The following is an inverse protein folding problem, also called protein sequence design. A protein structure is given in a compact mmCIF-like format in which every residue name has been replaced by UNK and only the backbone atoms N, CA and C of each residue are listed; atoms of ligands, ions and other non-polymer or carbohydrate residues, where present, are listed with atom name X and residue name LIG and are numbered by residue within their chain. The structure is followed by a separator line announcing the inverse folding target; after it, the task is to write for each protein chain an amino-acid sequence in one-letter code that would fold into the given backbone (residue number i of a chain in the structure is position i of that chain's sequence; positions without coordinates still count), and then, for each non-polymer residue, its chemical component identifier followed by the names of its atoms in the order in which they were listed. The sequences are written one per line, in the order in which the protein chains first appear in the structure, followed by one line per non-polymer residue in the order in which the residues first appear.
data_IF_721903221052
#
_entry.id   IF_721903221052
#
_cell.length_a   1.000
_cell.length_b   1.000
_cell.length_c   1.000
_cell.angle_alpha   90.00
_cell.angle_beta   90.00
_cell.angle_gamma   90.00
#
_symmetry.space_group_name_H-M   'P 1'
#
loop_
_entity.id
_entity.type
_entity.pdbx_description
1 polymer ?
#
# COMPACT_ATOMS: atom_id res chain seq x y z
N UNK A 1 -16.77 -10.13 15.28
CA UNK A 1 -15.12 -9.74 14.65
C UNK A 1 -15.00 -9.77 13.51
N UNK A 2 -14.23 -8.71 12.91
CA UNK A 2 -14.42 -8.68 11.04
C UNK A 2 -13.00 -8.24 10.80
N UNK A 3 -12.57 -9.22 10.69
CA UNK A 3 -10.65 -9.20 10.21
C UNK A 3 -10.61 -8.72 8.95
N UNK A 4 -9.81 -7.55 8.60
CA UNK A 4 -9.71 -7.55 7.33
C UNK A 4 -8.35 -6.77 6.89
N UNK A 5 -7.74 -7.81 5.61
CA UNK A 5 -6.35 -7.39 5.65
C UNK A 5 -6.60 -5.88 4.96
N UNK A 6 -5.66 -5.11 4.41
CA UNK A 6 -5.35 -3.64 3.79
C UNK A 6 -3.96 -3.44 3.30
N UNK A 7 -3.33 -3.08 2.32
CA UNK A 7 -2.18 -2.30 2.51
C UNK A 7 -2.11 -0.88 1.85
N UNK A 8 -1.46 0.02 3.09
CA UNK A 8 -1.12 0.92 2.92
C UNK A 8 0.80 1.54 2.39
N UNK A 9 0.08 2.17 1.45
CA UNK A 9 1.72 2.67 1.03
C UNK A 9 2.23 4.32 1.44
N UNK A 10 3.48 4.72 1.45
CA UNK A 10 3.98 5.49 2.19
C UNK A 10 5.21 5.86 1.03
N UNK A 11 5.36 7.24 0.49
CA UNK A 11 7.03 7.33 -0.13
C UNK A 11 7.01 8.24 1.00
N UNK A 12 8.54 8.08 1.24
CA UNK A 12 9.61 8.99 2.36
C UNK A 12 10.25 10.08 1.48
N UNK A 13 10.89 10.51 1.80
CA UNK A 13 12.32 11.18 1.75
C UNK A 13 13.09 11.03 2.68
N UNK A 14 12.60 10.32 3.77
CA UNK A 14 13.62 10.23 5.02
C UNK A 14 13.11 11.19 6.40
N UNK A 15 12.57 12.44 5.76
CA UNK A 15 12.19 13.53 6.51
C UNK A 15 10.59 13.77 6.54
N UNK A 16 9.88 13.84 5.53
CA UNK A 16 8.50 14.05 5.21
C UNK A 16 7.99 12.69 4.16
N UNK A 17 7.38 12.70 4.44
CA UNK A 17 5.83 11.80 3.63
C UNK A 17 4.78 12.00 2.83
N UNK A 18 4.41 11.20 1.99
CA UNK A 18 2.85 10.83 1.41
C UNK A 18 2.23 9.92 1.67
N UNK A 19 1.34 9.48 1.86
CA UNK A 19 0.35 8.55 1.85
C UNK A 19 -0.19 8.14 0.84
N UNK A 20 0.02 7.30 -0.16
CA UNK A 20 -0.27 6.97 -1.27
C UNK A 20 -1.51 6.19 -1.06
N UNK A 21 -2.17 5.80 -2.10
CA UNK A 21 -3.91 5.48 -1.95
C UNK A 21 -3.62 4.05 -1.62
N UNK A 22 -4.54 3.70 -0.53
CA UNK A 22 -4.50 1.80 0.07
C UNK A 22 -5.25 1.13 -0.84
N UNK A 23 -4.78 -0.12 -0.83
CA UNK A 23 -5.18 -1.14 -1.31
C UNK A 23 -5.41 -2.20 -0.89
N UNK A 24 -6.47 -3.34 -1.56
CA UNK A 24 -6.48 -4.62 -1.04
C UNK A 24 -6.41 -5.76 -2.27
N UNK A 25 -5.33 -6.75 -1.36
CA UNK A 25 -5.49 -7.94 -2.59
C UNK A 25 -5.84 -9.10 -2.13
N UNK A 26 -6.37 -9.60 -3.59
CA UNK A 26 -6.74 -11.12 -3.37
C UNK A 26 -6.35 -12.13 -3.78
N UNK A 27 -5.79 -13.15 -2.41
CA UNK A 27 -4.76 -14.17 -2.49
C UNK A 27 -4.91 -15.47 -2.92
N UNK A 28 -6.22 -15.99 -2.64
CA UNK A 28 -6.83 -16.44 -3.40
C UNK A 28 -7.08 -17.35 -4.70
N UNK A 29 -6.83 -18.24 -5.33
CA UNK A 29 -6.57 -18.58 -6.54
C UNK A 29 -8.17 -18.92 -6.98
N UNK A 30 -8.80 -19.32 -6.13
CA UNK A 30 -10.64 -19.80 -6.67
C UNK A 30 -11.68 -18.54 -5.96
N UNK A 31 -12.61 -18.48 -6.61
CA UNK A 31 -13.84 -17.54 -6.46
C UNK A 31 -14.14 -17.46 -4.98
N UNK A 32 -14.82 -16.58 -4.19
CA UNK A 32 -15.40 -16.51 -2.74
C UNK A 32 -14.21 -16.79 -2.20
N UNK A 33 -13.15 -16.34 -2.30
CA UNK A 33 -12.15 -16.87 -1.59
C UNK A 33 -11.48 -18.28 -1.53
N UNK A 34 -11.63 -18.73 -2.28
CA UNK A 34 -11.42 -20.13 -1.95
C UNK A 34 -10.11 -20.56 -2.51
N UNK A 35 -9.87 -22.20 -2.73
CA UNK A 35 -8.41 -22.54 -2.61
C UNK A 35 -6.71 -21.68 -2.25
N UNK A 36 -5.70 -22.18 -3.16
CA UNK A 36 -4.31 -21.91 -2.42
C UNK A 36 -4.06 -20.65 -2.45
N UNK A 37 -3.27 -20.07 -1.72
CA UNK A 37 -2.62 -18.87 -1.85
C UNK A 37 -1.78 -18.59 -3.33
N UNK A 38 -1.97 -17.77 -3.28
CA UNK A 38 -0.87 -17.63 -4.54
C UNK A 38 0.27 -15.92 -4.34
N UNK A 39 0.62 -15.71 -4.93
CA UNK A 39 1.25 -14.49 -4.90
C UNK A 39 0.54 -13.18 -4.95
N UNK A 40 -0.65 -13.48 -5.36
CA UNK A 40 -2.43 -12.13 -5.82
C UNK A 40 -2.53 -12.52 -7.27
N UNK A 41 -3.99 -12.58 -6.84
CA UNK A 41 -4.74 -12.69 -8.12
C UNK A 41 -5.40 -11.12 -8.20
N UNK A 42 -5.09 -10.53 -7.92
CA UNK A 42 -5.66 -9.19 -8.02
C UNK A 42 -5.73 -8.30 -6.87
N UNK A 43 -5.97 -6.41 -7.16
CA UNK A 43 -5.83 -5.69 -6.53
C UNK A 43 -6.97 -4.76 -6.40
N UNK A 44 -8.00 -4.18 -5.55
CA UNK A 44 -8.89 -2.68 -5.94
C UNK A 44 -8.21 -2.15 -4.05
N UNK A 45 -8.40 -0.63 -5.09
CA UNK A 45 -8.38 0.47 -4.53
C UNK A 45 -9.24 1.71 -4.84
N UNK A 46 -10.00 2.66 -4.18
CA UNK A 46 -10.05 2.22 -3.02
C UNK A 46 -10.44 1.21 -2.12
N UNK A 47 -10.36 0.84 -1.18
CA UNK A 47 -10.95 -0.23 -0.37
C UNK A 47 -12.07 0.19 0.55
N UNK A 48 -13.13 -0.37 0.21
CA UNK A 48 -14.72 0.44 0.78
C UNK A 48 -14.93 0.53 2.11
N UNK A 49 -13.75 -0.25 2.92
CA UNK A 49 -14.18 -0.29 4.72
C UNK A 49 -12.81 0.20 5.08
N UNK A 50 -12.19 1.19 4.59
CA UNK A 50 -10.97 1.94 5.16
C UNK A 50 -11.76 3.45 4.67
N UNK A 51 -12.08 3.82 6.29
CA UNK A 51 -12.34 5.23 6.17
C UNK A 51 -11.29 6.36 6.75
N UNK A 52 -11.45 7.66 6.60
CA UNK A 52 -10.45 8.53 7.12
C UNK A 52 -10.43 8.47 8.50
N UNK A 53 -11.47 7.61 9.81
CA UNK A 53 -10.36 7.86 11.04
C UNK A 53 -9.91 6.48 11.08
N UNK A 54 -9.94 5.45 10.30
CA UNK A 54 -8.93 4.33 10.20
C UNK A 54 -7.56 4.73 9.35
N UNK A 55 -7.89 5.57 8.29
CA UNK A 55 -6.14 6.20 7.84
C UNK A 55 -6.03 7.00 8.82
N UNK A 56 -6.67 8.30 9.44
CA UNK A 56 -6.06 9.10 10.35
C UNK A 56 -5.37 8.02 11.70
N UNK A 57 -5.65 7.00 12.57
CA UNK A 57 -5.42 5.87 13.31
C UNK A 57 -4.05 5.70 12.63
N UNK A 58 -3.29 4.81 11.05
CA UNK A 58 -2.34 4.27 10.81
C UNK A 58 -1.23 5.18 10.75
N UNK A 59 -2.03 6.61 10.30
CA UNK A 59 -0.60 7.67 10.78
C UNK A 59 -0.23 8.33 11.72
N UNK A 60 -0.89 8.19 12.49
CA UNK A 60 -0.34 8.80 13.70
C UNK A 60 -0.11 7.54 14.26
N UNK A 61 -0.69 6.44 14.56
CA UNK A 61 -0.11 5.27 15.58
C UNK A 61 0.95 4.17 14.65
N UNK A 62 1.36 4.34 13.54
CA UNK A 62 2.14 3.46 12.58
C UNK A 62 2.83 4.63 11.92
N UNK A 63 2.24 5.59 10.92
CA UNK A 63 2.74 5.72 9.93
C UNK A 63 4.33 6.96 10.40
N UNK A 64 3.70 7.79 11.36
CA UNK A 64 4.67 8.89 11.86
C UNK A 64 5.81 8.28 12.85
N UNK A 65 5.36 7.16 13.50
CA UNK A 65 6.59 6.40 14.49
C UNK A 65 7.14 5.79 13.94
N UNK A 66 6.86 5.33 12.40
CA UNK A 66 8.02 4.42 11.69
C UNK A 66 9.15 5.67 11.37
N UNK A 67 8.99 6.64 10.92
CA UNK A 67 9.13 7.49 10.26
C UNK A 67 9.94 8.34 11.34
N UNK A 68 9.78 8.85 12.46
CA UNK A 68 10.32 8.88 13.67
C UNK A 68 11.82 8.26 13.80
N UNK A 69 11.13 6.65 13.77
CA UNK A 69 11.62 5.72 14.71
C UNK A 69 13.03 5.32 13.25
N UNK A 70 12.88 5.24 11.99
CA UNK A 70 14.39 5.22 11.05
C UNK A 70 15.57 6.68 11.48
N UNK A 71 15.04 7.77 11.87
CA UNK A 71 15.68 8.89 12.39
C UNK A 71 16.19 8.64 13.27
N UNK A 72 16.20 8.10 14.25
CA UNK A 72 16.53 8.14 15.75
C UNK A 72 17.33 6.93 15.58
N UNK A 73 17.31 5.59 15.07
CA UNK A 73 17.88 4.54 14.30
C UNK A 73 19.16 5.25 13.73
N UNK A 74 19.22 5.99 13.29
CA UNK A 74 19.88 6.53 11.58
C UNK A 74 20.11 5.75 10.92
N UNK A 75 18.75 5.62 10.46
CA UNK A 75 18.62 4.70 8.36
C UNK A 75 18.10 5.45 7.97
N UNK A 76 19.00 5.92 7.37
CA UNK A 76 18.70 6.69 6.00
C UNK A 76 17.92 5.87 4.89
N UNK A 77 16.65 6.32 4.88
CA UNK A 77 16.19 5.74 4.27
C UNK A 77 14.89 6.36 3.15
N UNK A 78 15.32 6.21 2.07
CA UNK A 78 14.01 7.17 0.59
C UNK A 78 13.60 6.32 0.13
N UNK A 79 12.40 6.24 -0.55
CA UNK A 79 11.59 5.15 -0.98
C UNK A 79 10.06 4.65 -0.61
N UNK A 80 9.69 4.08 -1.12
CA UNK A 80 8.38 3.39 -0.80
C UNK A 80 8.26 2.32 -0.02
N UNK A 81 7.35 2.22 1.29
CA UNK A 81 7.42 1.30 2.74
C UNK A 81 5.81 1.45 2.62
N UNK A 82 5.73 -0.11 1.79
CA UNK A 82 4.37 -1.10 2.12
C UNK A 82 4.43 -1.52 3.83
N UNK A 83 3.11 -0.82 3.87
CA UNK A 83 2.75 -1.66 5.38
C UNK A 83 0.92 -2.01 5.49
N UNK A 84 1.61 -3.88 5.75
CA UNK A 84 0.63 -5.11 5.30
C UNK A 84 -0.19 -4.32 7.31
N UNK A 85 -1.62 -4.53 7.09
CA UNK A 85 -2.60 -3.77 7.85
C UNK A 85 -3.40 -5.25 8.01
N UNK A 86 -3.71 -5.25 9.59
CA UNK A 86 -5.20 -5.94 9.99
C UNK A 86 -5.98 -4.80 10.18
N UNK A 87 -7.17 -4.80 10.11
CA UNK A 87 -8.21 -3.70 10.47
C UNK A 87 -9.06 -4.76 11.19
N UNK A 88 -8.80 -4.48 12.69
CA UNK A 88 -10.25 -5.45 13.55
C UNK A 88 -10.90 -4.31 14.46
N UNK A 89 -12.11 -4.19 13.98
CA UNK A 89 -13.08 -3.68 14.41
C UNK A 89 -12.98 -1.83 14.23
N UNK A 90 -12.43 -1.01 13.21
CA UNK A 90 -11.66 0.04 12.71
C UNK A 90 -10.23 0.38 13.53
N UNK A 91 -9.67 -0.55 14.07
CA UNK A 91 -8.17 -0.15 14.58
C UNK A 91 -7.27 -0.86 13.77
N UNK A 92 -6.08 -0.59 13.43
CA UNK A 92 -4.79 -1.06 12.70
C UNK A 92 -3.75 -1.72 13.25
N UNK A 93 -4.14 -2.95 12.83
CA UNK A 93 -2.27 -3.80 13.61
C UNK A 93 -2.02 -3.89 12.53
N UNK A 94 -0.61 -3.47 12.55
CA UNK A 94 0.77 -4.23 11.24
C UNK A 94 1.18 -5.52 11.48
N UNK A 95 1.07 -6.54 9.89
CA UNK A 95 1.21 -7.69 10.03
C UNK A 95 2.79 -7.61 10.03
N UNK A 96 3.09 -6.25 8.44
CA UNK A 96 4.16 -6.76 8.01
C UNK A 96 4.83 -5.35 7.59
N UNK A 97 6.10 -4.68 7.39
CA UNK A 97 6.61 -4.02 6.44
C UNK A 97 7.17 -4.32 5.32
N UNK A 98 7.30 -3.94 4.23
CA UNK A 98 8.56 -4.48 3.46
C UNK A 98 9.04 -3.23 2.72
N UNK A 99 10.02 -2.83 1.96
CA UNK A 99 10.61 -1.93 1.65
C UNK A 99 10.69 -1.73 0.14
N UNK A 100 9.47 -1.72 -0.50
CA UNK A 100 9.00 -1.89 -1.75
C UNK A 100 7.52 -1.63 -1.74
N UNK A 101 7.22 -1.95 -3.35
CA UNK A 101 5.20 -1.76 -3.53
C UNK A 101 5.02 -3.09 -3.70
N UNK A 102 3.48 -3.34 -2.96
CA UNK A 102 2.91 -4.47 -3.66
C UNK A 102 2.97 -5.12 -4.84
N UNK A 103 2.79 -6.01 -5.24
CA UNK A 103 2.20 -6.93 -6.62
C UNK A 103 1.02 -7.91 -6.42
N UNK A 104 -0.25 -7.82 -6.73
CA UNK A 104 -0.58 -7.12 -7.68
C UNK A 104 -1.11 -5.35 -7.11
N UNK A 105 -0.44 -4.67 -5.68
CA UNK A 105 -1.51 -3.35 -5.53
C UNK A 105 -1.01 -2.11 -6.20
N UNK A 106 0.42 -2.06 -6.88
CA UNK A 106 1.20 -1.71 -7.48
C UNK A 106 0.37 -0.62 -9.04
N UNK A 107 -0.23 -1.83 -9.41
CA UNK A 107 -0.66 -1.00 -10.70
C UNK A 107 -2.28 -0.30 -10.35
N UNK A 108 -2.76 -0.60 -9.37
CA UNK A 108 -3.58 -0.52 -8.52
C UNK A 108 -3.38 1.34 -8.38
N UNK A 109 -2.93 1.18 -7.46
CA UNK A 109 -2.44 2.24 -6.61
C UNK A 109 -1.61 3.53 -7.49
N UNK A 110 -0.43 2.96 -8.56
CA UNK A 110 0.03 3.91 -9.77
C UNK A 110 -1.36 4.54 -10.09
N UNK A 111 -2.25 3.79 -10.77
CA UNK A 111 -3.22 4.54 -11.77
C UNK A 111 -3.95 5.87 -10.91
N UNK A 112 -4.21 5.80 -10.06
CA UNK A 112 -4.63 6.85 -8.84
C UNK A 112 -3.78 7.86 -8.05
N UNK A 113 -2.76 8.02 -8.74
CA UNK A 113 -1.67 9.18 -8.10
C UNK A 113 -1.88 9.77 -9.29
N UNK A 114 -2.81 11.43 -9.26
CA UNK A 114 -2.74 12.39 -10.10
C UNK A 114 -2.10 13.58 -10.25
N UNK A 115 -1.34 13.78 -9.11
CA UNK A 115 0.58 14.45 -9.53
C UNK A 115 1.04 13.38 -10.73
N UNK A 116 2.34 14.30 -10.88
CA UNK A 116 3.36 14.09 -11.51
C UNK A 116 3.90 13.43 -11.09
N UNK A 117 4.43 11.75 -11.42
CA UNK A 117 4.82 10.41 -10.82
C UNK A 117 6.61 10.90 -10.75
N UNK A 118 7.06 11.26 -11.84
CA UNK A 118 8.50 11.59 -12.25
C UNK A 118 8.83 13.23 -11.02
N UNK A 119 7.64 13.79 -11.09
CA UNK A 119 8.39 15.09 -9.69
C UNK A 119 7.92 14.49 -8.44
N UNK A 120 7.37 13.22 -8.06
CA UNK A 120 6.70 13.33 -6.67
C UNK A 120 8.52 12.23 -6.34
N UNK A 121 8.90 11.59 -7.49
CA UNK A 121 9.84 10.86 -7.32
C UNK A 121 10.97 11.33 -7.16
N UNK A 122 11.52 12.53 -7.98
CA UNK A 122 12.48 13.42 -7.94
C UNK A 122 12.67 14.06 -6.31
N UNK A 123 11.44 14.64 -6.29
CA UNK A 123 11.21 15.02 -4.52
C UNK A 123 11.84 14.14 -3.46
N UNK A 124 11.28 13.06 -3.89
CA UNK A 124 11.76 12.17 -2.84
C UNK A 124 13.13 11.51 -3.21
N UNK A 125 13.81 11.44 -3.97
CA UNK A 125 15.15 11.70 -4.01
C UNK A 125 15.87 12.90 -3.41
N UNK A 126 15.43 14.00 -3.55
CA UNK A 126 15.86 15.27 -3.16
C UNK A 126 15.88 15.89 -1.58
N UNK A 127 14.62 14.95 -1.32
CA UNK A 127 14.16 15.54 0.33
C UNK A 127 13.40 16.81 0.39
N UNK A 128 12.84 16.76 -0.45
CA UNK A 128 11.59 18.10 -1.11
C UNK A 128 10.38 17.46 -1.20
N UNK A 129 9.81 16.45 -0.62
CA UNK A 129 8.84 16.16 -0.72
C UNK A 129 7.64 17.26 -0.24
N UNK A 130 8.29 18.06 1.06
CA UNK A 130 6.88 18.83 1.45
C UNK A 130 6.83 19.86 0.63
N UNK A 131 7.38 19.70 -0.62
CA UNK A 131 6.83 21.22 -1.54
C UNK A 131 6.02 20.64 -2.56
N UNK A 132 5.49 19.28 -2.50
CA UNK A 132 5.07 18.42 -3.86
C UNK A 132 3.42 19.06 -3.64
N UNK A 133 2.59 19.97 -4.37
CA UNK A 133 1.28 19.46 -4.27
C UNK A 133 0.53 18.02 -4.58
N UNK A 134 0.56 16.72 -4.13
CA UNK A 134 0.53 15.39 -3.92
C UNK A 134 -1.06 15.03 -3.87
N UNK A 135 -1.75 14.61 -4.92
CA UNK A 135 -3.21 14.31 -5.23
C UNK A 135 -3.44 13.08 -5.56
N UNK A 136 -4.78 12.48 -5.21
CA UNK A 136 -5.21 11.40 -5.36
C UNK A 136 -6.32 11.48 -6.24
N UNK A 137 -6.60 10.28 -7.33
CA UNK A 137 -7.89 10.46 -8.15
C UNK A 137 -8.82 9.47 -7.70
N UNK A 138 -10.23 9.97 -7.14
CA UNK A 138 -11.52 9.69 -7.02
C UNK A 138 -12.08 8.62 -7.50
N UNK A 139 -11.16 8.35 -8.60
CA UNK A 139 -11.86 6.51 -9.47
C UNK A 139 -11.16 5.42 -8.61
N UNK A 140 -11.88 4.56 -8.82
CA UNK A 140 -11.71 3.02 -8.41
C UNK A 140 -10.82 2.56 -9.65
N UNK A 141 -9.80 1.95 -9.22
CA UNK A 141 -9.14 0.97 -9.59
C UNK A 141 -9.04 -0.33 -9.30
N UNK A 142 -8.93 -1.34 -10.11
CA UNK A 142 -8.82 -2.65 -9.89
C UNK A 142 -7.85 -3.48 -11.24
N UNK A 143 -7.14 -4.01 -10.32
CA UNK A 143 -6.01 -4.84 -11.05
C UNK A 143 -6.77 -6.67 -11.19
N UNK A 144 -6.67 -7.30 -11.73
CA UNK A 144 -6.79 -8.61 -12.29
C UNK A 144 -5.50 -9.31 -13.06
N UNK A 145 -5.19 -10.49 -12.25
CA UNK A 145 -3.81 -11.33 -12.83
C UNK A 145 -4.67 -12.45 -13.51
N UNK A 146 -3.64 -12.34 -14.94
CA UNK A 146 -4.06 -13.45 -15.95
C UNK A 146 -2.93 -14.34 -15.72
N UNK A 147 -3.36 -15.70 -15.37
CA UNK A 147 -2.29 -16.65 -14.94
C UNK A 147 -2.53 -17.88 -15.26
N UNK A 148 -1.25 -18.78 -15.82
CA UNK A 148 -1.22 -20.37 -16.66
C UNK A 148 -2.26 -20.66 -16.05
N UNK A 149 -2.99 -22.18 -16.17
CA UNK A 149 -3.83 -23.04 -16.16
C UNK A 149 -2.66 -23.87 -15.18
N UNK A 150 -3.41 -24.33 -14.34
CA UNK A 150 -2.45 -24.92 -12.92
C UNK A 150 -2.21 -23.62 -11.75
N UNK A 151 -2.30 -22.88 -12.04
CA UNK A 151 -0.92 -22.06 -11.15
C UNK A 151 -2.08 -22.05 -9.78
N UNK A 152 -1.17 -21.59 -8.81
CA UNK A 152 0.43 -21.62 -8.41
C UNK A 152 1.00 -23.12 -7.94
N UNK A 153 0.22 -23.97 -8.64
CA UNK A 153 0.95 -25.77 -8.47
C UNK A 153 2.01 -25.57 -9.71
N UNK A 154 1.83 -26.99 -10.34
CA UNK A 154 1.86 -27.49 -11.85
C UNK A 154 1.72 -26.70 -12.87
N UNK A 155 2.14 -25.75 -13.17
CA UNK A 155 1.34 -24.88 -14.33
C UNK A 155 2.52 -24.66 -15.68
N UNK A 156 1.58 -24.64 -16.71
CA UNK A 156 2.87 -24.70 -18.18
C UNK A 156 2.88 -23.46 -18.33
#
# INVERSE_FOLDING_TARGET
MLFRSVSMFVLTDGEHYVVLPEAKDYKRIGDGDTGLNTGGMGAVSPVPFVTKDFVNKVEKRIIKPTIQGLKEENIDYKGFIFIGLMNVDGDPYVIEYNVRMGDPETEGVMTRIDSDLLELLDACAQGRLNEVDYKTSPNTSVTVMLVSGGYPEDYK
#
